data_IF_291944542992
#
_entry.id   IF_291944542992
#
_cell.length_a   1.000
_cell.length_b   1.000
_cell.length_c   1.000
_cell.angle_alpha   90.00
_cell.angle_beta   90.00
_cell.angle_gamma   90.00
#
_symmetry.space_group_name_H-M   'P 1'
#
loop_
_entity.id
_entity.type
_entity.pdbx_description
1 polymer ?
#
# COMPACT_ATOMS: atom_id res chain seq x y z
N UNK A 1 28.14 21.56 -1.36
CA UNK A 1 27.32 21.09 -1.70
C UNK A 1 25.77 20.34 -0.57
N UNK A 2 24.82 21.23 -0.90
CA UNK A 2 23.70 20.91 -0.05
C UNK A 2 22.84 19.85 -0.77
N UNK A 3 23.19 18.32 -0.58
CA UNK A 3 22.36 17.53 -1.10
C UNK A 3 21.13 16.94 -0.56
N UNK A 4 20.07 16.89 -0.33
CA UNK A 4 18.62 16.76 0.67
C UNK A 4 19.02 15.23 0.65
N UNK A 5 18.69 14.26 -0.79
CA UNK A 5 18.92 12.95 0.03
C UNK A 5 19.99 12.44 0.75
N UNK A 6 21.12 13.04 0.55
CA UNK A 6 22.64 12.80 0.89
C UNK A 6 22.24 12.95 2.93
N UNK A 7 21.88 14.08 2.96
CA UNK A 7 21.45 14.51 3.82
C UNK A 7 20.03 13.44 4.93
N UNK A 8 19.35 13.12 4.22
CA UNK A 8 18.55 12.51 4.56
C UNK A 8 18.92 11.05 5.25
N UNK A 9 19.78 10.57 4.15
CA UNK A 9 20.62 9.28 4.21
C UNK A 9 20.91 9.36 5.58
N UNK A 10 22.48 10.52 5.71
CA UNK A 10 22.72 10.67 6.88
C UNK A 10 22.27 10.37 7.90
N UNK A 11 20.99 11.28 8.06
CA UNK A 11 20.23 11.43 9.28
C UNK A 11 19.37 10.01 9.67
N UNK A 12 19.13 9.25 8.99
CA UNK A 12 18.94 8.11 8.69
C UNK A 12 19.96 7.16 9.17
N UNK A 13 21.13 7.18 9.07
CA UNK A 13 21.56 6.27 9.38
C UNK A 13 22.43 6.49 10.89
N UNK A 14 22.31 7.75 11.04
CA UNK A 14 22.94 8.61 12.32
C UNK A 14 21.59 8.66 13.50
N UNK A 15 20.26 7.84 13.30
CA UNK A 15 19.50 8.15 14.00
C UNK A 15 19.53 7.03 15.51
N UNK A 16 19.91 7.83 16.47
CA UNK A 16 20.46 7.30 17.85
C UNK A 16 19.33 6.61 18.50
N UNK A 17 19.06 5.09 18.79
CA UNK A 17 18.02 4.32 18.72
C UNK A 17 17.95 2.94 18.38
N UNK A 18 17.65 1.81 19.03
CA UNK A 18 17.20 0.31 18.97
C UNK A 18 16.10 0.49 17.83
N UNK A 19 16.26 0.40 16.85
CA UNK A 19 15.26 0.15 15.89
C UNK A 19 14.51 -0.80 15.89
N UNK A 20 13.88 -1.42 16.90
CA UNK A 20 13.08 -2.53 17.19
C UNK A 20 12.27 -3.48 15.50
N UNK A 21 13.04 -2.70 15.10
CA UNK A 21 12.63 -3.26 13.35
C UNK A 21 13.74 -4.28 13.16
N UNK A 22 15.38 -4.02 13.07
CA UNK A 22 16.26 -4.75 12.38
C UNK A 22 16.35 -5.83 13.23
N UNK A 23 15.90 -5.81 14.56
CA UNK A 23 16.21 -7.30 15.69
C UNK A 23 14.71 -7.87 15.21
N UNK A 24 13.87 -7.75 14.90
CA UNK A 24 12.28 -8.67 14.75
C UNK A 24 12.65 -9.24 13.25
N UNK A 25 12.75 -10.25 13.59
CA UNK A 25 12.37 -11.45 12.26
C UNK A 25 11.48 -12.49 12.82
N UNK A 26 10.24 -12.52 12.66
CA UNK A 26 9.40 -13.40 12.83
C UNK A 26 8.36 -13.60 14.00
N UNK A 27 6.92 -13.55 13.26
CA UNK A 27 5.71 -14.13 14.02
C UNK A 27 5.32 -15.38 13.37
N UNK A 28 5.97 -16.18 14.26
CA UNK A 28 5.15 -17.83 13.37
C UNK A 28 3.66 -17.55 14.00
N UNK A 29 2.70 -17.51 13.48
CA UNK A 29 1.06 -17.47 13.97
C UNK A 29 0.86 -18.65 12.65
N UNK A 30 0.37 -19.21 13.59
CA UNK A 30 -0.85 -20.42 13.29
C UNK A 30 -1.98 -20.32 12.58
N UNK A 31 -2.63 -18.82 11.95
CA UNK A 31 -3.55 -18.31 11.20
C UNK A 31 -3.55 -17.96 10.45
N UNK A 32 -3.15 -18.52 9.15
CA UNK A 32 -2.89 -17.86 7.86
C UNK A 32 -3.75 -18.41 7.17
N UNK A 33 -5.10 -18.95 7.63
CA UNK A 33 -6.10 -19.17 6.89
C UNK A 33 -7.45 -18.51 7.02
N UNK A 34 -7.40 -17.70 8.59
CA UNK A 34 -8.22 -16.77 8.77
C UNK A 34 -8.47 -15.16 8.86
N UNK A 35 -6.87 -14.51 8.22
CA UNK A 35 -6.84 -13.02 8.00
C UNK A 35 -7.72 -13.06 6.16
N UNK A 36 -7.74 -13.31 5.51
CA UNK A 36 -7.71 -13.34 4.38
C UNK A 36 -9.19 -13.24 4.04
N UNK A 37 -10.34 -14.12 4.79
CA UNK A 37 -11.42 -13.98 4.44
C UNK A 37 -12.30 -13.35 5.71
N UNK A 38 -11.60 -12.33 6.11
CA UNK A 38 -12.08 -11.44 7.75
C UNK A 38 -12.66 -10.22 6.75
N UNK A 39 -12.50 -9.89 5.67
CA UNK A 39 -13.00 -8.92 4.83
C UNK A 39 -14.01 -8.90 4.33
N UNK A 40 -15.41 -9.92 4.79
CA UNK A 40 -16.82 -10.16 4.70
C UNK A 40 -16.88 -10.54 3.03
N UNK A 41 -18.39 -10.46 2.79
CA UNK A 41 -19.04 -10.82 1.00
C UNK A 41 -18.60 -9.48 0.42
N UNK A 42 -17.44 -8.88 0.61
CA UNK A 42 -17.07 -7.85 -0.22
C UNK A 42 -17.15 -8.44 -1.76
N UNK A 43 -17.79 -8.39 -2.84
CA UNK A 43 -17.75 -9.01 -4.08
C UNK A 43 -16.60 -8.33 -5.10
N UNK A 44 -16.02 -6.66 -5.05
CA UNK A 44 -15.44 -6.12 -5.29
C UNK A 44 -14.09 -6.71 -5.16
N UNK A 45 -13.28 -6.94 -3.76
CA UNK A 45 -12.12 -7.68 -3.04
C UNK A 45 -12.40 -9.39 -3.21
N UNK A 46 -13.07 -10.01 -3.42
CA UNK A 46 -13.40 -11.35 -3.78
C UNK A 46 -13.03 -11.64 -5.49
N UNK A 47 -13.63 -10.75 -6.12
CA UNK A 47 -13.23 -10.24 -7.75
C UNK A 47 -12.18 -10.15 -7.67
N UNK A 48 -11.00 -9.14 -6.64
CA UNK A 48 -9.70 -8.94 -7.59
C UNK A 48 -8.60 -10.19 -7.11
N UNK A 49 -8.82 -10.89 -5.56
CA UNK A 49 -8.66 -12.24 -5.13
C UNK A 49 -8.29 -13.52 -6.12
N UNK A 50 -9.76 -12.99 -6.90
CA UNK A 50 -10.41 -14.60 -7.82
C UNK A 50 -9.19 -14.04 -9.39
N UNK A 51 -8.68 -13.02 -9.53
CA UNK A 51 -7.66 -12.81 -10.56
C UNK A 51 -5.98 -12.79 -10.05
N UNK A 52 -6.10 -13.63 -9.13
CA UNK A 52 -5.19 -13.72 -8.29
C UNK A 52 -4.15 -15.31 -8.18
N UNK A 53 -3.13 -15.47 -8.58
CA UNK A 53 -2.59 -16.94 -8.49
C UNK A 53 -2.74 -17.37 -7.16
N UNK A 54 -2.36 -18.40 -6.71
CA UNK A 54 -1.84 -19.39 -5.86
C UNK A 54 -1.30 -18.82 -4.73
N UNK A 55 0.22 -18.19 -5.32
CA UNK A 55 1.49 -17.81 -4.71
C UNK A 55 0.95 -16.04 -4.29
N UNK A 56 0.34 -15.15 -5.25
CA UNK A 56 -0.14 -14.49 -4.88
C UNK A 56 -0.77 -14.30 -3.99
N UNK A 57 -1.97 -15.18 -3.56
CA UNK A 57 -2.76 -15.08 -2.70
C UNK A 57 -2.23 -15.27 -1.07
N UNK A 58 -1.24 -16.06 -1.37
CA UNK A 58 -0.59 -16.67 -0.35
C UNK A 58 0.07 -15.60 0.49
N UNK A 59 0.76 -14.99 -0.39
CA UNK A 59 1.49 -13.86 -0.17
C UNK A 59 1.09 -12.34 0.60
N UNK A 60 -0.69 -12.27 -0.05
CA UNK A 60 -1.47 -11.09 0.90
C UNK A 60 -2.07 -11.68 2.31
N UNK A 61 -2.55 -13.03 2.05
CA UNK A 61 -3.23 -13.73 2.91
C UNK A 61 -1.92 -13.47 4.62
N UNK A 62 -0.46 -13.80 4.26
CA UNK A 62 0.54 -14.09 5.32
C UNK A 62 0.99 -12.61 5.57
N UNK A 63 0.48 -11.58 4.72
CA UNK A 63 1.02 -10.21 5.28
C UNK A 63 -0.44 -9.62 6.25
N UNK A 64 -1.68 -10.47 5.72
CA UNK A 64 -2.68 -10.03 6.33
C UNK A 64 -2.56 -10.53 7.88
N UNK A 65 -2.13 -11.37 7.86
CA UNK A 65 -2.46 -12.32 9.06
C UNK A 65 -0.91 -11.79 10.40
N UNK A 66 0.18 -11.39 9.47
CA UNK A 66 1.32 -10.44 10.41
C UNK A 66 0.21 -9.26 11.09
N UNK A 67 -0.57 -8.54 10.48
CA UNK A 67 -1.25 -7.55 11.32
C UNK A 67 -1.61 -7.83 12.65
N UNK A 68 -2.08 -9.16 12.98
CA UNK A 68 -2.39 -9.33 14.19
C UNK A 68 -1.10 -10.25 15.15
N UNK A 69 -0.10 -9.76 14.57
CA UNK A 69 0.76 -10.22 15.68
C UNK A 69 0.82 -8.75 16.35
N UNK A 70 1.23 -9.10 18.19
CA UNK A 70 1.53 -7.99 18.88
C UNK A 70 2.72 -7.43 18.86
N UNK A 71 3.86 -8.12 17.97
CA UNK A 71 5.12 -7.67 17.34
C UNK A 71 5.38 -7.11 16.36
N UNK A 72 6.24 -6.09 15.87
CA UNK A 72 6.57 -5.57 14.77
C UNK A 72 6.87 -6.57 13.64
N UNK A 73 6.37 -7.38 12.62
CA UNK A 73 6.75 -7.85 11.44
C UNK A 73 7.53 -7.18 10.02
N UNK A 74 8.22 -8.23 10.06
CA UNK A 74 8.37 -7.80 8.49
C UNK A 74 8.26 -8.79 7.43
N UNK A 75 7.76 -8.55 6.18
CA UNK A 75 7.22 -9.79 5.23
C UNK A 75 8.09 -9.31 3.84
N UNK A 76 8.47 -10.16 3.39
CA UNK A 76 9.10 -9.89 2.40
C UNK A 76 7.61 -10.61 0.90
N UNK A 77 7.62 -9.92 0.13
CA UNK A 77 6.91 -10.63 -1.37
C UNK A 77 8.13 -10.64 -1.90
N UNK A 78 8.38 -11.36 -3.04
CA UNK A 78 9.26 -11.44 -3.80
C UNK A 78 9.09 -12.03 -4.78
N UNK A 79 8.90 -11.63 -6.37
CA UNK A 79 8.99 -12.77 -7.52
C UNK A 79 9.78 -12.29 -8.68
N UNK A 80 9.93 -13.45 -9.67
CA UNK A 80 10.71 -12.57 -10.81
C UNK A 80 10.11 -11.77 -11.91
N UNK A 81 10.69 -10.89 -12.89
CA UNK A 81 10.04 -10.25 -13.64
C UNK A 81 8.64 -10.69 -14.26
N UNK A 82 7.58 -9.95 -14.63
CA UNK A 82 6.77 -10.18 -15.26
C UNK A 82 5.37 -10.73 -14.40
N UNK A 83 5.78 -10.80 -13.23
CA UNK A 83 4.89 -11.90 -12.13
C UNK A 83 4.19 -11.17 -11.26
N UNK A 84 3.59 -9.93 -12.19
CA UNK A 84 2.33 -9.20 -11.56
C UNK A 84 2.37 -8.89 -10.11
N UNK A 85 4.06 -8.24 -9.74
CA UNK A 85 4.34 -7.88 -8.33
C UNK A 85 3.58 -6.45 -8.02
N UNK A 86 3.09 -5.29 -8.98
CA UNK A 86 2.42 -4.50 -8.78
C UNK A 86 0.80 -4.38 -8.76
N UNK A 87 0.08 -5.88 -9.35
CA UNK A 87 -1.15 -6.21 -8.80
C UNK A 87 -1.48 -6.63 -7.60
N UNK A 88 -0.35 -7.29 -7.18
CA UNK A 88 -0.13 -8.33 -6.11
C UNK A 88 0.01 -6.73 -4.76
N UNK A 89 0.37 -6.00 -4.95
CA UNK A 89 0.66 -4.49 -4.11
C UNK A 89 -0.83 -4.20 -3.93
N UNK A 90 -0.74 -4.08 -5.37
CA UNK A 90 -2.10 -2.94 -5.19
C UNK A 90 -3.71 -3.90 -4.69
N UNK A 91 -3.62 -5.08 -4.78
CA UNK A 91 -4.61 -5.75 -4.26
C UNK A 91 -4.29 -5.84 -2.63
N UNK A 92 -3.37 -5.99 -1.87
CA UNK A 92 -2.34 -5.92 -0.71
C UNK A 92 -2.95 -4.60 -0.14
N UNK A 93 -2.93 -3.48 -1.03
CA UNK A 93 -2.79 -2.20 -0.56
C UNK A 93 -4.41 -1.82 -0.53
N UNK A 94 -5.59 -2.21 -1.60
CA UNK A 94 -6.78 -2.27 -1.60
C UNK A 94 -7.41 -3.13 -0.25
N UNK A 95 -6.95 -3.97 0.55
CA UNK A 95 -7.28 -5.37 1.03
C UNK A 95 -6.94 -4.27 2.88
N UNK A 96 -5.91 -3.36 2.88
CA UNK A 96 -5.22 -2.43 4.00
C UNK A 96 -6.40 -1.39 4.12
N UNK A 97 -6.78 -0.65 2.78
CA UNK A 97 -7.35 0.29 3.08
C UNK A 97 -8.87 -0.03 3.53
N UNK A 98 -9.22 -1.67 3.06
CA UNK A 98 -11.00 -1.71 3.66
C UNK A 98 -10.94 -2.35 4.91
N UNK A 99 -9.76 -2.50 5.42
CA UNK A 99 -9.46 -2.66 6.74
C UNK A 99 -9.00 -1.50 7.57
N UNK A 100 -9.15 -0.53 7.08
CA UNK A 100 -9.42 1.05 8.16
C UNK A 100 -7.54 0.99 8.62
N UNK A 101 -7.03 0.41 8.21
CA UNK A 101 -5.35 0.51 8.27
C UNK A 101 -4.32 1.78 7.84
N UNK A 102 -4.24 2.17 8.44
CA UNK A 102 -3.06 3.62 7.88
C UNK A 102 -1.71 3.09 7.49
N UNK A 103 -1.76 2.99 6.30
CA UNK A 103 -0.69 2.13 5.24
C UNK A 103 0.38 3.48 4.77
N UNK A 104 1.84 3.59 4.72
CA UNK A 104 2.45 4.30 4.03
C UNK A 104 2.96 3.71 3.32
N UNK A 105 3.21 3.88 1.88
CA UNK A 105 3.49 3.22 0.65
C UNK A 105 4.97 4.61 0.31
N UNK A 106 6.12 3.33 0.15
CA UNK A 106 7.02 4.53 -0.42
C UNK A 106 8.05 3.66 -1.82
N UNK A 107 8.04 4.36 -2.83
CA UNK A 107 9.59 3.46 -3.84
C UNK A 107 10.41 4.45 -4.13
N UNK A 108 11.18 3.30 -4.55
CA UNK A 108 12.60 4.25 -4.40
C UNK A 108 12.46 5.60 -5.99
N UNK A 109 11.36 5.34 -6.74
CA UNK A 109 11.55 5.78 -8.26
C UNK A 109 10.28 6.79 -8.07
N UNK A 110 10.04 7.92 -8.14
CA UNK A 110 8.42 8.39 -8.52
C UNK A 110 7.62 7.97 -9.64
N UNK A 111 8.32 7.23 -10.85
CA UNK A 111 7.68 6.36 -11.77
C UNK A 111 7.00 5.18 -11.09
N UNK A 112 7.78 4.50 -10.13
CA UNK A 112 7.04 3.25 -9.45
C UNK A 112 5.66 3.77 -8.08
N UNK A 113 5.64 4.75 -7.67
CA UNK A 113 5.01 5.69 -6.76
C UNK A 113 3.81 5.76 -7.80
N UNK A 114 4.08 6.62 -8.64
CA UNK A 114 2.60 7.30 -9.27
C UNK A 114 2.01 5.70 -9.87
N UNK A 115 2.88 4.39 -10.42
CA UNK A 115 2.49 3.29 -10.97
C UNK A 115 1.13 2.74 -9.90
N UNK A 116 1.46 2.52 -8.92
CA UNK A 116 0.72 2.30 -7.36
C UNK A 116 -0.12 3.09 -7.46
N UNK A 117 -0.06 4.48 -7.14
CA UNK A 117 -1.20 5.10 -6.75
C UNK A 117 -2.51 5.06 -8.07
N UNK A 118 -2.05 5.31 -9.17
CA UNK A 118 -2.78 5.23 -10.54
C UNK A 118 -3.58 3.70 -10.37
N UNK A 119 -2.67 2.43 -9.97
CA UNK A 119 -3.32 1.50 -9.96
C UNK A 119 -4.72 1.20 -8.53
N UNK A 120 -3.79 1.50 -7.56
CA UNK A 120 -5.13 1.72 -6.18
C UNK A 120 -5.86 2.42 -6.56
N UNK A 121 -5.77 3.65 -7.09
CA UNK A 121 -7.01 4.35 -7.88
C UNK A 121 -7.86 4.01 -8.11
N UNK A 122 -7.71 2.89 -9.62
CA UNK A 122 -8.33 2.57 -10.07
C UNK A 122 -9.30 1.43 -9.81
N UNK A 123 -8.24 0.75 -8.57
CA UNK A 123 -9.37 -0.42 -7.69
C UNK A 123 -10.39 0.28 -6.79
N UNK A 124 -9.94 1.03 -6.13
CA UNK A 124 -10.73 1.89 -5.61
C UNK A 124 -11.91 2.71 -6.44
N UNK A 125 -11.68 3.59 -7.60
CA UNK A 125 -12.45 3.44 -8.51
C UNK A 125 -14.20 2.67 -8.60
N UNK A 126 -13.03 1.60 -8.87
CA UNK A 126 -14.19 -0.03 -9.74
C UNK A 126 -15.19 -0.24 -8.04
N UNK A 127 -14.42 -0.09 -7.55
CA UNK A 127 -15.35 -0.58 -5.81
C UNK A 127 -16.63 0.46 -4.83
N UNK A 128 -16.04 1.59 -5.83
CA UNK A 128 -17.75 3.23 -5.78
C UNK A 128 -18.27 2.90 -6.55
N UNK A 129 -18.44 2.13 -7.83
CA UNK A 129 -19.66 1.60 -8.58
C UNK A 129 -20.33 1.00 -8.18
N UNK A 130 -19.65 -0.29 -7.67
CA UNK A 130 -20.80 -1.51 -7.12
C UNK A 130 -21.18 -0.80 -5.91
N UNK A 131 -21.03 0.25 -5.48
CA UNK A 131 -22.47 0.44 -3.97
C UNK A 131 -21.69 -0.16 -3.24
N UNK A 132 -20.15 -0.55 -2.69
CA UNK A 132 -19.92 -1.03 -1.72
C UNK A 132 -19.74 0.15 -0.72
N UNK A 133 -20.04 0.39 0.55
CA UNK A 133 -19.68 1.14 1.59
C UNK A 133 -18.65 1.22 2.21
N UNK A 134 -17.63 0.26 2.13
CA UNK A 134 -16.16 -0.20 2.85
C UNK A 134 -15.31 1.05 2.62
N UNK A 135 -15.04 1.64 1.24
CA UNK A 135 -14.59 2.87 1.03
C UNK A 135 -15.11 3.95 0.94
N UNK A 136 -14.89 4.87 2.20
CA UNK A 136 -16.36 5.81 2.17
C UNK A 136 -15.62 6.71 1.48
N UNK A 137 -14.36 7.12 1.26
CA UNK A 137 -14.07 8.27 0.03
C UNK A 137 -13.05 8.20 -0.66
N UNK A 138 -12.76 8.54 -2.01
CA UNK A 138 -11.13 8.40 -2.49
C UNK A 138 -10.09 9.62 -1.27
N UNK A 139 -11.04 10.04 -0.56
CA UNK A 139 -10.64 11.29 0.29
C UNK A 139 -9.11 10.84 1.36
N UNK A 140 -9.47 9.12 1.26
CA UNK A 140 -8.77 8.26 2.44
C UNK A 140 -7.45 8.05 1.82
N UNK A 141 -7.60 8.28 0.47
CA UNK A 141 -6.16 7.91 0.05
C UNK A 141 -5.36 9.16 -0.48
N UNK A 142 -3.57 9.45 0.04
CA UNK A 142 -3.58 10.80 -0.26
C UNK A 142 -2.21 10.36 -0.78
N UNK A 143 -2.04 10.89 -1.73
CA UNK A 143 -0.52 11.46 -2.71
C UNK A 143 0.65 12.33 -2.21
N UNK A 144 1.21 12.74 -2.04
CA UNK A 144 2.37 13.86 -1.90
C UNK A 144 4.20 13.42 -2.01
N UNK A 145 4.64 14.88 -2.47
CA UNK A 145 5.71 14.91 -2.96
C UNK A 145 6.10 16.36 -3.94
N UNK A 146 7.14 16.13 -4.64
CA UNK A 146 7.10 17.09 -5.88
C UNK A 146 6.33 16.98 -7.12
N UNK A 147 5.83 17.71 -7.18
CA UNK A 147 4.45 18.14 -8.21
C UNK A 147 5.61 18.16 -9.69
N UNK A 148 6.33 18.58 -9.71
CA UNK A 148 7.42 18.29 -11.51
C UNK A 148 7.64 16.58 -11.23
N UNK A 149 8.40 16.49 -10.68
CA UNK A 149 9.00 14.87 -10.50
C UNK A 149 8.09 13.58 -10.26
N UNK A 150 6.80 14.41 -9.34
CA UNK A 150 5.79 12.79 -9.76
C UNK A 150 4.79 12.86 -11.02
N UNK A 151 5.09 13.93 -12.31
CA UNK A 151 4.40 14.43 -13.05
C UNK A 151 2.91 13.81 -12.81
N UNK A 152 2.54 14.31 -11.92
CA UNK A 152 1.01 14.43 -11.40
C UNK A 152 0.25 14.83 -12.42
N UNK A 153 -0.80 13.94 -13.43
CA UNK A 153 -1.63 14.10 -14.85
C UNK A 153 -3.24 14.08 -13.72
N UNK A 154 -4.21 14.50 -14.66
CA UNK A 154 -5.38 14.15 -14.15
C UNK A 154 -5.91 12.98 -13.62
N UNK A 155 -5.35 11.50 -13.83
CA UNK A 155 -5.57 10.72 -13.36
C UNK A 155 -5.62 10.70 -12.13
N UNK A 156 -4.58 11.01 -11.04
CA UNK A 156 -4.11 10.86 -9.74
C UNK A 156 -3.89 12.29 -9.24
N UNK A 157 -4.68 13.41 -9.66
CA UNK A 157 -4.40 14.47 -9.03
C UNK A 157 -5.51 14.83 -7.99
N UNK A 158 -6.56 14.39 -8.57
CA UNK A 158 -7.57 14.22 -7.02
C UNK A 158 -6.90 13.62 -5.93
N UNK A 159 -5.64 12.96 -5.57
CA UNK A 159 -5.57 12.52 -4.14
C UNK A 159 -4.08 13.26 -3.99
N UNK A 160 -3.91 14.18 -5.05
CA UNK A 160 -2.83 14.41 -4.80
C UNK A 160 -2.40 15.79 -3.82
N UNK A 161 -1.72 15.84 -2.59
CA UNK A 161 -2.10 17.16 -1.65
C UNK A 161 -1.69 18.27 -2.02
N UNK A 162 -1.64 18.78 -2.81
CA UNK A 162 -1.18 20.44 -3.16
C UNK A 162 -2.71 20.59 -4.21
N UNK A 163 -3.27 19.37 -4.79
CA UNK A 163 -4.26 19.92 -5.45
C UNK A 163 -4.93 19.88 -4.77
N UNK A 164 -5.82 19.04 -3.36
CA UNK A 164 -6.51 19.06 -2.94
C UNK A 164 -6.71 20.08 -1.90
N UNK A 165 -5.51 20.99 -1.12
CA UNK A 165 -5.07 22.35 -0.44
C UNK A 165 -5.84 23.36 -1.39
N UNK A 166 -5.57 23.50 -2.21
CA UNK A 166 -5.83 24.32 -3.34
C UNK A 166 -7.18 24.70 -3.56
N UNK A 167 -8.04 23.27 -3.58
CA UNK A 167 -9.18 23.14 -4.12
C UNK A 167 -10.42 23.44 -2.99
N UNK A 168 -9.40 23.44 -1.23
CA UNK A 168 -10.25 24.00 -0.49
C UNK A 168 -9.89 25.49 -0.09
N UNK A 169 -8.96 26.33 -0.48
CA UNK A 169 -9.10 27.55 -0.63
C UNK A 169 -9.83 28.73 -1.49
#
# INVERSE_FOLDING_TARGET
>A
MNNPTNRRIWNALHMDGSSKLIEKISCASDMVEKSCFALGDDETHQSLLSELNESQRKAICACLSSLHCSKSTVDLISGPPGSGKTKTLGTLLFALLKMNRRTLVSAPTNIAIKEVASHVLSIARQSFHDGDALIRNIGDILLFGNHEQLKVDAEIEEIYLDYRVKKLS
#
